data_IF_001445637766
#
_entry.id   IF_001445637766
#
_cell.length_a   1.000
_cell.length_b   1.000
_cell.length_c   1.000
_cell.angle_alpha   90.00
_cell.angle_beta   90.00
_cell.angle_gamma   90.00
#
_symmetry.space_group_name_H-M   'P 1'
#
loop_
_entity.id
_entity.type
_entity.pdbx_description
1 polymer ?
#
# COMPACT_ATOMS: atom_id res chain seq x y z
N UNK A 1 5.40 -9.48 0.07
CA UNK A 1 6.35 -8.98 1.71
C UNK A 1 5.56 -9.02 2.82
N UNK A 2 4.60 -7.86 3.03
CA UNK A 2 3.76 -7.63 4.01
C UNK A 2 2.79 -8.39 4.36
N UNK A 3 1.98 -9.22 3.25
CA UNK A 3 1.51 -10.40 3.78
C UNK A 3 2.19 -11.58 4.13
N UNK A 4 3.34 -12.09 3.39
CA UNK A 4 3.70 -12.99 4.33
C UNK A 4 4.48 -12.61 5.44
N UNK A 5 4.70 -11.61 6.37
CA UNK A 5 5.27 -10.89 6.98
C UNK A 5 3.93 -11.47 8.04
N UNK A 6 2.48 -11.26 7.81
CA UNK A 6 1.43 -11.55 8.59
C UNK A 6 0.83 -12.97 8.77
N UNK A 7 1.51 -13.23 7.40
CA UNK A 7 1.45 -15.16 7.64
C UNK A 7 2.30 -16.13 8.55
N UNK A 8 3.60 -15.48 8.72
CA UNK A 8 4.93 -16.06 9.16
C UNK A 8 4.08 -15.22 11.41
N UNK A 9 3.46 -14.29 11.11
CA UNK A 9 3.29 -14.37 12.22
C UNK A 9 1.79 -14.11 12.50
N UNK A 10 1.57 -15.23 11.91
CA UNK A 10 -0.37 -15.30 12.06
C UNK A 10 -1.15 -15.51 13.82
N UNK A 11 -0.20 -16.22 14.30
CA UNK A 11 -0.66 -16.58 15.69
C UNK A 11 -0.68 -15.07 16.53
N UNK A 12 -0.25 -14.07 16.19
CA UNK A 12 -0.25 -12.82 16.80
C UNK A 12 -1.51 -12.00 16.38
N UNK A 13 -2.23 -12.18 14.96
CA UNK A 13 -3.17 -11.84 15.07
C UNK A 13 -4.64 -12.62 15.57
N UNK A 14 -4.09 -14.29 16.09
CA UNK A 14 -4.77 -14.68 16.44
C UNK A 14 -5.17 -14.12 17.98
N UNK A 15 -4.08 -14.84 18.80
CA UNK A 15 -3.98 -14.89 20.25
C UNK A 15 -4.31 -13.27 20.94
N UNK A 16 -3.83 -12.56 20.10
CA UNK A 16 -3.63 -10.88 20.63
C UNK A 16 -5.34 -10.61 20.55
N UNK A 17 -5.45 -9.88 21.29
CA UNK A 17 -6.81 -8.67 21.73
C UNK A 17 -6.45 -7.52 20.75
N UNK A 18 -5.25 -7.20 21.16
CA UNK A 18 -4.86 -5.64 20.67
C UNK A 18 -3.65 -6.05 19.34
N UNK A 19 -3.31 -5.14 18.48
CA UNK A 19 -2.79 -5.07 17.29
C UNK A 19 -1.13 -5.06 18.05
N UNK A 20 0.04 -5.89 17.73
CA UNK A 20 1.25 -5.58 18.03
C UNK A 20 1.92 -5.10 17.12
N UNK A 21 2.85 -4.54 17.86
CA UNK A 21 3.84 -3.60 17.03
C UNK A 21 4.55 -3.91 16.14
N UNK A 22 5.16 -4.87 16.22
CA UNK A 22 5.67 -6.10 15.66
C UNK A 22 4.99 -6.07 13.88
N UNK A 23 3.72 -6.07 13.76
CA UNK A 23 3.00 -6.55 12.65
C UNK A 23 1.67 -4.71 12.71
N UNK A 24 2.31 -4.28 13.11
CA UNK A 24 1.46 -3.06 12.79
C UNK A 24 1.25 -2.18 11.58
N UNK A 25 2.61 -2.25 11.19
CA UNK A 25 2.72 -0.95 10.12
C UNK A 25 2.01 -2.08 8.52
N UNK A 26 2.53 -3.26 8.83
CA UNK A 26 2.42 -4.28 8.05
C UNK A 26 0.54 -4.20 7.83
N UNK A 27 -0.57 -4.55 8.66
CA UNK A 27 -1.68 -4.50 8.71
C UNK A 27 -2.14 -3.09 8.35
N UNK A 28 -1.82 -2.10 8.87
CA UNK A 28 -2.35 -0.84 8.45
C UNK A 28 -2.31 -0.14 7.26
N UNK A 29 -0.72 -0.84 6.40
CA UNK A 29 -0.45 -0.79 5.28
C UNK A 29 -1.43 -1.35 4.27
N UNK A 30 -2.07 -2.83 4.79
CA UNK A 30 -2.51 -3.36 3.88
C UNK A 30 -3.54 -3.49 3.86
N UNK A 31 -5.09 -2.55 5.02
CA UNK A 31 -5.55 -1.82 5.11
C UNK A 31 -6.07 -0.58 4.56
N UNK A 32 -4.97 0.07 4.04
CA UNK A 32 -5.31 1.76 3.67
C UNK A 32 -4.79 1.43 2.03
N UNK A 33 -3.91 0.00 1.77
CA UNK A 33 -3.83 -0.39 0.39
C UNK A 33 -4.87 -1.02 -0.09
N UNK A 34 -5.68 -1.43 0.32
CA UNK A 34 -7.40 -2.26 0.15
C UNK A 34 -8.22 -1.70 -0.58
N UNK A 35 -8.60 -0.59 -0.72
CA UNK A 35 -9.61 0.42 -1.51
C UNK A 35 -9.20 0.91 -2.71
N UNK A 36 -7.71 1.06 -2.60
CA UNK A 36 -6.64 1.54 -4.17
C UNK A 36 -6.26 0.19 -5.11
N UNK A 37 -6.58 -0.34 -4.36
CA UNK A 37 -6.29 -2.21 -5.67
C UNK A 37 -7.38 -3.30 -5.24
N UNK A 38 -8.56 -2.83 -4.97
CA UNK A 38 -9.54 -3.65 -5.01
C UNK A 38 -10.11 -3.86 -6.10
N UNK A 39 -10.05 -3.37 -7.37
CA UNK A 39 -10.23 -3.40 -8.67
C UNK A 39 -9.52 -4.66 -9.42
N UNK A 40 -8.23 -5.08 -8.93
CA UNK A 40 -7.30 -5.66 -9.56
C UNK A 40 -7.56 -6.61 -9.03
N UNK A 41 -7.56 -6.71 -7.25
CA UNK A 41 -7.54 -8.39 -6.22
C UNK A 41 -8.95 -8.09 -4.89
N UNK A 42 -9.49 -8.65 -5.38
CA UNK A 42 -10.84 -8.45 -4.66
C UNK A 42 -10.33 -9.15 -3.12
N UNK A 43 -9.75 -10.13 -3.25
CA UNK A 43 -9.56 -10.99 -1.94
C UNK A 43 -8.24 -9.62 -0.58
N UNK A 44 -8.21 -8.44 -1.16
CA UNK A 44 -7.78 -7.24 -0.43
C UNK A 44 -8.51 -6.80 0.57
N UNK A 45 -10.11 -6.76 -0.31
CA UNK A 45 -11.14 -6.47 0.46
C UNK A 45 -11.73 -7.32 1.78
N UNK A 46 -11.73 -8.80 1.23
CA UNK A 46 -11.34 -9.36 2.17
C UNK A 46 -10.67 -9.50 3.38
N UNK A 47 -9.77 -9.41 3.36
CA UNK A 47 -8.35 -9.58 4.53
C UNK A 47 -8.86 -7.87 5.01
N UNK A 48 -9.18 -6.87 4.56
CA UNK A 48 -9.25 -5.64 5.15
C UNK A 48 -10.73 -5.81 6.34
N UNK A 49 -11.57 -6.45 5.37
CA UNK A 49 -13.04 -6.45 6.38
C UNK A 49 -12.56 -7.44 7.62
N UNK A 50 -11.62 -8.90 7.36
CA UNK A 50 -11.51 -9.88 8.53
C UNK A 50 -10.85 -8.86 9.57
N UNK A 51 -9.89 -8.02 8.95
CA UNK A 51 -8.82 -7.02 10.16
C UNK A 51 -9.84 -6.10 10.72
N UNK A 52 -10.90 -5.76 10.16
CA UNK A 52 -11.96 -4.62 10.53
C UNK A 52 -13.01 -5.25 11.34
N UNK A 53 -13.36 -6.65 11.24
CA UNK A 53 -13.98 -7.55 12.51
C UNK A 53 -12.74 -7.78 13.48
N UNK A 54 -11.64 -8.27 13.34
CA UNK A 54 -10.71 -8.03 14.91
C UNK A 54 -10.30 -6.94 15.75
N UNK A 55 -9.58 -5.84 14.55
CA UNK A 55 -9.30 -4.61 15.53
C UNK A 55 -10.67 -3.72 15.64
N UNK A 56 -11.49 -3.92 15.10
CA UNK A 56 -12.91 -2.75 15.51
C UNK A 56 -12.52 -1.64 14.02
N UNK A 57 -14.10 -1.29 14.08
CA UNK A 57 -14.47 -0.08 12.77
C UNK A 57 -13.77 1.28 12.75
N UNK A 58 -13.76 1.79 13.83
CA UNK A 58 -13.00 3.10 14.03
C UNK A 58 -11.36 2.78 13.96
N UNK A 59 -10.98 1.87 14.28
CA UNK A 59 -9.45 2.18 14.36
C UNK A 59 -9.40 1.32 12.33
N UNK A 60 -10.23 0.79 11.62
CA UNK A 60 -9.97 0.24 10.07
C UNK A 60 -10.59 1.31 9.39
N UNK A 61 -11.27 2.07 10.28
CA UNK A 61 -11.85 3.71 9.04
C UNK A 61 -10.06 4.21 9.19
N UNK A 62 -9.46 4.66 10.42
CA UNK A 62 -8.36 6.03 10.68
C UNK A 62 -7.18 4.97 9.75
N UNK A 63 -7.29 3.71 9.93
CA UNK A 63 -6.05 3.02 9.01
C UNK A 63 -6.30 3.56 7.69
N UNK A 64 -7.48 2.74 7.28
CA UNK A 64 -8.00 3.72 5.87
C UNK A 64 -7.48 4.70 5.26
N UNK A 65 -7.79 5.42 6.38
CA UNK A 65 -7.86 7.22 5.97
C UNK A 65 -6.20 7.57 6.10
N UNK A 66 -5.18 7.03 6.33
CA UNK A 66 -3.71 7.24 7.18
C UNK A 66 -3.96 8.35 8.07
N UNK A 67 -4.80 8.14 8.94
CA UNK A 67 -4.94 9.31 9.86
C UNK A 67 -4.11 8.09 11.52
N UNK A 68 -3.45 7.19 11.45
CA UNK A 68 -2.96 6.52 12.81
C UNK A 68 -1.85 7.03 13.00
N UNK A 69 -1.44 7.16 14.32
CA UNK A 69 0.09 7.76 14.20
C UNK A 69 0.42 6.74 14.87
N UNK A 70 -0.25 5.65 15.79
CA UNK A 70 0.54 4.91 16.97
C UNK A 70 -0.97 3.58 16.61
N UNK A 71 -1.00 2.47 16.54
CA UNK A 71 0.59 1.70 16.91
C UNK A 71 1.81 2.28 15.80
N UNK A 72 1.19 2.08 14.56
CA UNK A 72 2.20 2.73 13.16
C UNK A 72 1.41 3.43 12.28
N UNK A 73 2.64 3.97 11.33
CA UNK A 73 1.88 4.70 9.99
C UNK A 73 1.58 3.75 8.65
N UNK A 74 0.89 4.25 8.16
CA UNK A 74 1.34 3.58 6.62
C UNK A 74 3.06 3.67 5.85
N UNK A 75 3.36 2.51 5.39
CA UNK A 75 4.04 2.98 5.18
C UNK A 75 4.79 4.25 4.18
N UNK A 76 5.35 5.05 4.26
CA UNK A 76 5.37 6.66 2.82
C UNK A 76 5.88 5.98 1.66
N UNK A 77 6.96 4.76 1.25
CA UNK A 77 7.16 4.08 0.31
C UNK A 77 6.08 3.78 -0.59
N UNK A 78 5.14 2.53 0.57
CA UNK A 78 4.04 2.18 -0.27
C UNK A 78 3.06 3.68 -0.50
N UNK A 79 2.92 4.61 0.56
CA UNK A 79 1.79 5.99 -0.40
C UNK A 79 2.45 6.47 -1.40
N UNK A 80 3.77 6.34 -1.70
CA UNK A 80 4.20 7.29 -3.14
C UNK A 80 4.46 6.48 -4.28
N UNK A 81 4.23 4.81 -4.22
CA UNK A 81 3.87 4.24 -5.23
C UNK A 81 2.28 3.67 -5.61
N UNK A 82 1.49 3.87 -4.85
CA UNK A 82 0.13 3.81 -4.70
C UNK A 82 -0.57 5.28 -4.94
N UNK A 83 0.13 6.08 -4.92
CA UNK A 83 -0.57 7.43 -5.46
C UNK A 83 -1.13 8.00 -6.22
N UNK A 84 -2.01 8.67 -7.02
CA UNK A 84 -2.53 9.09 -7.89
C UNK A 84 -1.96 10.10 -8.42
N UNK A 85 -1.13 11.20 -7.88
CA UNK A 85 -0.23 12.29 -8.19
C UNK A 85 0.53 11.94 -9.78
N UNK A 86 0.24 13.10 -10.23
CA UNK A 86 0.93 13.33 -11.69
C UNK A 86 2.42 12.79 -11.84
N UNK A 87 2.80 11.91 -12.26
CA UNK A 87 4.50 12.04 -11.92
C UNK A 87 5.19 13.19 -12.61
N UNK A 88 6.50 13.79 -12.05
CA UNK A 88 7.19 14.60 -12.05
C UNK A 88 7.29 14.68 -13.72
N UNK A 89 7.68 15.97 -14.93
CA UNK A 89 7.59 15.77 -16.31
C UNK A 89 9.08 15.25 -16.72
N UNK A 90 10.08 15.41 -15.73
CA UNK A 90 11.64 15.13 -15.89
C UNK A 90 11.62 13.25 -16.24
N UNK A 91 10.61 12.88 -15.13
CA UNK A 91 10.17 11.45 -14.79
C UNK A 91 9.65 11.11 -16.64
N UNK A 92 8.73 11.61 -16.35
CA UNK A 92 8.05 11.07 -17.69
C UNK A 92 9.15 11.34 -19.18
N UNK A 93 9.97 12.27 -19.50
CA UNK A 93 10.54 12.32 -20.24
C UNK A 93 11.87 11.39 -20.36
N UNK A 94 12.40 10.93 -19.47
CA UNK A 94 12.99 9.75 -18.77
C UNK A 94 12.91 8.61 -19.43
N UNK A 95 11.62 8.43 -19.06
CA UNK A 95 10.54 7.23 -19.70
C UNK A 95 10.31 7.28 -21.12
N UNK A 96 10.02 8.01 -21.71
CA UNK A 96 10.18 8.01 -23.34
C UNK A 96 11.44 8.26 -23.95
N UNK A 97 12.56 8.44 -23.09
CA UNK A 97 13.63 8.24 -23.80
C UNK A 97 14.01 6.82 -24.20
N UNK A 98 14.03 6.12 -22.55
CA UNK A 98 14.17 4.47 -22.79
C UNK A 98 13.57 3.68 -23.52
N UNK A 99 12.19 4.05 -23.95
CA UNK A 99 10.90 3.63 -24.53
C UNK A 99 11.15 3.73 -26.19
N UNK A 100 12.07 4.72 -26.32
CA UNK A 100 12.18 5.32 -27.68
C UNK A 100 13.43 4.72 -28.08
N UNK A 101 15.04 4.45 -27.13
CA UNK A 101 15.73 3.83 -27.48
C UNK A 101 15.36 2.29 -27.76
N UNK A 102 15.08 1.80 -27.12
CA UNK A 102 14.33 0.53 -26.87
C UNK A 102 13.64 -0.22 -27.99
N UNK A 103 12.68 0.94 -28.58
CA UNK A 103 11.88 0.38 -29.87
C UNK A 103 12.62 0.60 -30.74
N UNK A 104 13.72 1.89 -31.06
CA UNK A 104 14.89 1.82 -32.26
C UNK A 104 13.69 3.29 -32.70
N UNK A 105 13.03 3.79 -32.51
CA UNK A 105 12.05 5.08 -32.74
C UNK A 105 12.94 6.44 -32.45
N UNK A 106 13.22 7.10 -32.82
CA UNK A 106 14.13 8.74 -32.41
C UNK A 106 12.79 10.01 -31.55
N UNK A 107 13.53 10.10 -30.88
CA UNK A 107 12.63 10.54 -29.73
C UNK A 107 13.77 11.79 -29.78
N UNK A 108 12.82 13.41 -29.12
CA UNK A 108 14.03 14.60 -28.94
C UNK A 108 12.79 14.86 -27.45
N UNK A 109 13.83 14.88 -26.24
CA UNK A 109 12.90 15.32 -25.33
C UNK A 109 12.66 16.63 -24.79
N UNK A 110 11.80 17.22 -24.27
CA UNK A 110 11.65 18.79 -24.26
C UNK A 110 12.57 19.57 -23.27
N UNK A 111 13.03 21.21 -23.98
CA UNK A 111 13.96 21.48 -22.98
C UNK A 111 13.82 21.72 -21.98
#
# INVERSE_FOLDING_TARGET
MYCDLLLARFGLIEQMKTLDDGIAEAVISIMWAAPRIATDIAEFKTISDQLTIKYGKPFAEAARANQLEFPAKVSPKLISKLSVAAPPKVLVERYMIEIAASAGVPFTPDP
#
